data_IF_571192419077
#
_entry.id   IF_571192419077
#
_cell.length_a   1.000
_cell.length_b   1.000
_cell.length_c   1.000
_cell.angle_alpha   90.00
_cell.angle_beta   90.00
_cell.angle_gamma   90.00
#
_symmetry.space_group_name_H-M   'P 1'
#
loop_
_entity.id
_entity.type
_entity.pdbx_description
1 polymer ?
#
# COMPACT_ATOMS: atom_id res chain seq x y z
N UNK A 1 19.34 4.70 13.75
CA UNK A 1 17.60 4.32 14.40
C UNK A 1 16.31 4.32 13.12
N UNK A 2 16.24 3.42 12.99
CA UNK A 2 15.06 3.18 12.27
C UNK A 2 14.29 4.15 12.42
N UNK A 3 13.50 4.11 11.21
CA UNK A 3 12.32 5.11 10.62
C UNK A 3 11.20 4.91 10.35
N UNK A 4 10.99 3.37 9.74
CA UNK A 4 10.15 2.72 9.28
C UNK A 4 10.55 1.15 9.54
N UNK A 5 8.99 0.42 10.40
CA UNK A 5 9.37 -0.92 9.97
C UNK A 5 9.50 -1.50 9.05
N UNK A 6 9.79 -2.57 8.87
CA UNK A 6 10.24 -3.31 8.09
C UNK A 6 9.97 -4.48 7.31
N UNK A 7 9.84 -5.28 6.40
CA UNK A 7 8.86 -6.54 5.86
C UNK A 7 9.80 -7.35 6.80
N UNK A 8 10.64 -7.86 7.39
CA UNK A 8 11.04 -8.53 8.65
C UNK A 8 10.32 -8.47 9.92
N UNK A 9 9.72 -7.51 9.67
CA UNK A 9 8.79 -6.96 11.08
C UNK A 9 7.39 -6.92 10.54
N UNK A 10 6.87 -7.38 9.41
CA UNK A 10 5.58 -8.19 8.90
C UNK A 10 5.33 -8.93 8.88
N UNK A 11 7.33 -10.09 8.91
CA UNK A 11 6.91 -11.27 8.21
C UNK A 11 6.70 -12.03 9.75
N UNK A 12 6.74 -11.41 10.78
CA UNK A 12 6.90 -12.03 12.51
C UNK A 12 5.29 -12.03 12.54
N UNK A 13 4.36 -11.11 12.09
CA UNK A 13 3.25 -10.99 12.46
C UNK A 13 1.97 -12.53 11.97
N UNK A 14 1.69 -12.79 13.05
CA UNK A 14 0.30 -13.63 12.20
C UNK A 14 -0.89 -13.28 11.09
N UNK A 15 -1.37 -14.42 10.58
CA UNK A 15 -2.63 -13.13 9.55
C UNK A 15 -3.38 -12.46 9.95
N UNK A 16 -4.20 -12.66 11.08
CA UNK A 16 -5.02 -11.72 11.90
C UNK A 16 -4.27 -10.69 12.26
N UNK A 17 -3.04 -10.78 13.10
CA UNK A 17 -2.60 -9.23 12.98
C UNK A 17 -2.46 -8.56 11.66
N UNK A 18 -1.61 -9.08 10.78
CA UNK A 18 -1.91 -8.42 9.45
C UNK A 18 -3.43 -7.78 8.86
N UNK A 19 -4.49 -8.59 8.97
CA UNK A 19 -5.42 -8.22 9.15
C UNK A 19 -5.90 -7.00 9.65
N UNK A 20 -5.70 -7.23 11.35
CA UNK A 20 -6.10 -5.86 11.86
C UNK A 20 -4.97 -4.44 11.91
N UNK A 21 -4.14 -4.81 11.56
CA UNK A 21 -3.01 -3.98 11.02
C UNK A 21 -3.88 -3.32 9.89
N UNK A 22 -3.88 -3.75 8.64
CA UNK A 22 -4.42 -3.49 7.53
C UNK A 22 -5.70 -2.66 7.75
N UNK A 23 -6.63 -3.02 8.62
CA UNK A 23 -7.93 -2.20 9.09
C UNK A 23 -7.77 -0.99 9.69
N UNK A 24 -6.47 -0.90 10.94
CA UNK A 24 -5.77 0.27 11.34
C UNK A 24 -5.46 1.16 10.53
N UNK A 25 -4.80 0.83 9.23
CA UNK A 25 -4.41 1.74 8.22
C UNK A 25 -5.43 2.26 7.24
N UNK A 26 -4.56 3.69 7.73
CA UNK A 26 -5.81 4.40 6.58
C UNK A 26 -4.64 5.18 5.66
N UNK A 27 -4.39 4.61 4.61
CA UNK A 27 -3.34 4.71 3.48
C UNK A 27 -3.19 6.49 3.14
N UNK A 28 -1.97 7.27 2.70
CA UNK A 28 -2.14 8.47 2.86
C UNK A 28 -0.75 8.85 1.71
N UNK A 29 -0.98 9.56 0.79
CA UNK A 29 0.10 9.76 -0.15
C UNK A 29 1.71 10.16 0.68
N UNK A 30 2.35 9.29 0.20
CA UNK A 30 3.77 9.11 0.53
C UNK A 30 4.10 8.17 1.66
N UNK A 31 2.82 7.47 1.95
CA UNK A 31 2.92 6.31 3.08
C UNK A 31 4.03 5.11 2.25
N UNK A 32 4.72 4.45 2.95
CA UNK A 32 5.83 3.23 2.84
C UNK A 32 4.96 1.86 3.17
N UNK A 33 4.60 1.05 1.49
CA UNK A 33 3.99 -0.18 2.38
C UNK A 33 4.36 -1.24 1.39
N UNK A 34 4.18 -2.65 1.70
CA UNK A 34 4.20 -3.40 0.92
C UNK A 34 3.35 -4.03 0.33
N UNK A 35 3.04 -4.29 -1.31
CA UNK A 35 2.18 -5.46 -1.95
C UNK A 35 2.29 -7.11 -2.06
N UNK A 36 1.47 -7.53 -1.48
CA UNK A 36 1.63 -9.12 -1.60
C UNK A 36 1.14 -9.72 -2.98
N UNK A 37 1.90 -10.13 -4.07
CA UNK A 37 1.43 -10.21 -5.60
C UNK A 37 1.65 -11.21 -5.86
N UNK A 38 0.14 -12.39 -6.28
CA UNK A 38 0.55 -13.54 -6.32
C UNK A 38 1.12 -13.33 -7.87
N UNK A 39 2.75 -14.31 -8.07
CA UNK A 39 3.28 -14.40 -8.96
C UNK A 39 2.82 -15.93 -9.59
N UNK A 40 2.66 -17.08 -9.05
CA UNK A 40 1.81 -18.51 -9.41
C UNK A 40 0.64 -18.59 -8.51
N UNK A 41 -0.14 -18.94 -9.29
CA UNK A 41 -1.16 -19.27 -8.67
C UNK A 41 -1.68 -20.58 -8.15
N UNK A 42 -1.04 -21.48 -8.94
CA UNK A 42 -0.68 -23.26 -9.25
C UNK A 42 0.06 -23.64 -7.85
N UNK A 43 1.10 -22.92 -7.74
CA UNK A 43 1.84 -23.15 -6.23
C UNK A 43 1.35 -22.55 -5.32
N UNK A 44 0.59 -21.28 -5.22
CA UNK A 44 0.10 -19.81 -4.18
C UNK A 44 1.61 -19.37 -4.00
N UNK A 45 2.43 -19.13 -4.94
CA UNK A 45 4.02 -18.62 -4.92
C UNK A 45 3.15 -16.95 -4.61
N UNK A 46 3.69 -16.37 -3.88
CA UNK A 46 3.26 -14.68 -3.39
C UNK A 46 4.95 -13.99 -3.58
N UNK A 47 4.62 -12.60 -4.05
CA UNK A 47 5.94 -11.70 -4.17
C UNK A 47 5.82 -10.92 -3.26
N UNK A 48 6.52 -10.27 -2.50
CA UNK A 48 6.31 -8.80 -1.68
C UNK A 48 7.30 -7.60 -2.60
N UNK A 49 6.14 -6.48 -2.78
CA UNK A 49 6.97 -5.66 -3.45
C UNK A 49 6.88 -3.88 -2.71
N UNK A 50 8.07 -3.70 -2.18
CA UNK A 50 8.04 -2.60 -1.80
C UNK A 50 7.63 -1.47 -2.57
N UNK A 51 7.12 -0.14 -2.09
CA UNK A 51 6.15 0.87 -3.13
C UNK A 51 6.20 2.04 -1.93
N UNK A 52 6.19 3.40 -2.60
CA UNK A 52 5.83 4.60 -2.03
C UNK A 52 3.99 5.08 -2.78
N UNK A 53 3.31 5.13 -1.90
CA UNK A 53 2.03 5.56 -2.18
C UNK A 53 2.27 6.85 -2.73
N UNK A 54 1.51 6.64 -4.17
CA UNK A 54 1.90 8.47 -4.35
C UNK A 54 0.52 8.54 -4.93
N UNK A 55 -0.42 8.01 -4.81
CA UNK A 55 -1.88 8.73 -4.83
C UNK A 55 -2.92 7.32 -4.18
N UNK A 56 -4.24 7.49 -3.63
CA UNK A 56 -5.13 7.16 -2.98
C UNK A 56 -6.54 7.18 -3.90
N UNK A 57 -6.97 6.37 -4.62
CA UNK A 57 -8.54 6.41 -5.22
C UNK A 57 -9.08 5.05 -4.19
N UNK A 58 -10.55 6.06 -4.50
CA UNK A 58 -11.89 5.17 -3.39
C UNK A 58 -12.96 4.96 -4.64
N UNK A 59 -12.86 3.73 -4.57
CA UNK A 59 -13.72 2.97 -5.48
C UNK A 59 -14.69 2.49 -5.36
N UNK A 60 -16.11 2.62 -4.74
CA UNK A 60 -17.10 2.56 -3.72
C UNK A 60 -16.32 2.08 -2.54
N UNK A 61 -16.23 1.00 -1.52
CA UNK A 61 -15.66 0.20 -0.65
C UNK A 61 -14.41 0.24 -0.70
N UNK A 62 -13.69 0.41 -1.77
CA UNK A 62 -11.91 -0.26 -2.06
C UNK A 62 -11.54 0.98 -2.49
N UNK A 63 -10.29 0.94 -1.31
CA UNK A 63 -8.94 1.89 -1.70
C UNK A 63 -8.28 0.95 -2.38
N UNK A 64 -8.03 2.15 -4.05
CA UNK A 64 -6.67 1.58 -4.83
C UNK A 64 -5.38 2.60 -4.42
N UNK A 65 -4.54 1.70 -4.42
CA UNK A 65 -2.90 2.27 -4.19
C UNK A 65 -2.43 2.89 -5.51
N UNK A 66 -2.02 3.87 -5.93
CA UNK A 66 -0.62 3.83 -6.66
C UNK A 66 0.62 3.82 -6.87
N UNK A 67 1.29 3.50 -7.10
CA UNK A 67 2.63 3.35 -6.75
C UNK A 67 3.51 4.41 -7.57
N UNK A 68 4.12 5.39 -7.34
CA UNK A 68 4.48 6.48 -6.96
C UNK A 68 5.72 6.36 -8.21
N UNK A 69 5.72 5.42 -8.53
CA UNK A 69 7.15 5.22 -9.27
C UNK A 69 6.65 4.89 -10.82
N UNK A 70 4.98 5.48 -10.98
CA UNK A 70 4.38 5.13 -12.14
C UNK A 70 3.75 6.29 -12.42
N UNK A 71 3.54 6.85 -11.60
CA UNK A 71 2.68 8.49 -11.77
C UNK A 71 3.22 9.33 -12.41
N UNK A 72 4.68 9.64 -12.34
CA UNK A 72 5.37 10.40 -13.31
C UNK A 72 5.41 10.36 -14.55
N UNK A 73 5.15 9.44 -15.30
CA UNK A 73 5.42 8.67 -16.40
C UNK A 73 4.12 9.36 -17.41
N UNK A 74 2.57 9.20 -16.41
CA UNK A 74 1.46 9.77 -16.71
C UNK A 74 1.52 11.45 -17.17
N UNK A 75 2.26 12.11 -16.53
CA UNK A 75 1.65 13.57 -15.85
C UNK A 75 2.49 14.35 -17.57
N UNK A 76 3.14 13.05 -18.31
CA UNK A 76 4.49 14.47 -19.37
C UNK A 76 3.29 15.02 -20.59
N UNK A 77 1.91 14.19 -20.71
CA UNK A 77 0.99 14.93 -21.58
C UNK A 77 -0.19 15.79 -21.75
N UNK A 78 -0.91 15.97 -20.70
CA UNK A 78 -2.15 16.79 -20.12
C UNK A 78 -1.79 17.87 -19.50
N UNK A 79 -1.13 18.33 -19.58
CA UNK A 79 -1.47 20.38 -19.39
C UNK A 79 -1.91 21.33 -20.91
N UNK A 80 -3.37 21.06 -21.19
CA UNK A 80 -3.99 21.73 -22.15
C UNK A 80 -5.11 22.28 -21.12
N UNK A 81 -5.29 22.66 -20.41
CA UNK A 81 -7.17 22.96 -19.82
C UNK A 81 -8.17 23.16 -20.85
N UNK A 82 -8.98 22.72 -20.53
CA UNK A 82 -10.45 23.51 -21.02
C UNK A 82 -11.54 23.11 -20.17
N UNK A 83 -12.36 23.42 -19.37
CA UNK A 83 -13.62 23.09 -19.33
C UNK A 83 -14.25 22.86 -20.23
N UNK A 84 -15.82 21.97 -20.29
CA UNK A 84 -16.77 22.03 -20.84
C UNK A 84 -17.50 20.63 -20.88
N UNK A 85 -19.11 20.51 -19.95
CA UNK A 85 -19.80 19.77 -20.16
C UNK A 85 -20.18 18.84 -21.10
N UNK A 86 -20.70 17.72 -21.25
CA UNK A 86 -22.19 17.17 -21.76
C UNK A 86 -22.35 16.52 -23.12
N UNK A 87 -22.44 14.94 -22.97
CA UNK A 87 -23.52 14.68 -23.73
C UNK A 87 -22.10 13.81 -24.51
N UNK A 88 -22.05 12.07 -24.88
CA UNK A 88 -22.15 11.50 -25.66
C UNK A 88 -23.21 10.42 -25.90
N UNK A 89 -24.50 10.98 -27.04
CA UNK A 89 -25.27 9.97 -28.01
C UNK A 89 -24.63 8.80 -28.39
N UNK A 90 -25.14 7.79 -28.37
CA UNK A 90 -25.17 6.66 -28.63
C UNK A 90 -26.02 6.39 -30.18
N UNK A 91 -25.28 6.28 -31.02
CA UNK A 91 -25.42 5.57 -32.52
C UNK A 91 -25.02 4.69 -32.92
N UNK A 92 -26.00 4.04 -33.25
CA UNK A 92 -26.10 2.42 -33.64
C UNK A 92 -25.53 1.94 -35.26
N UNK A 93 -24.38 1.40 -35.07
CA UNK A 93 -24.34 1.76 -36.71
C UNK A 93 -24.25 0.05 -37.26
N UNK A 94 -25.63 0.24 -37.99
CA UNK A 94 -26.57 -0.94 -38.79
C UNK A 94 -25.24 -1.44 -39.41
N UNK A 95 -25.88 -2.72 -39.47
CA UNK A 95 -24.98 -3.73 -41.03
C UNK A 95 -25.29 -3.96 -42.02
N UNK A 96 -23.80 -3.98 -42.37
CA UNK A 96 -24.16 -4.58 -43.96
C UNK A 96 -22.64 -4.57 -44.43
N UNK A 97 -22.19 -5.69 -44.06
CA UNK A 97 -21.21 -6.49 -45.49
C UNK A 97 -21.07 -8.24 -45.82
N UNK A 98 -20.55 -8.02 -46.89
CA UNK A 98 -21.49 -9.04 -47.54
C UNK A 98 -20.90 -10.44 -48.00
N UNK A 99 -21.68 -11.39 -47.80
CA UNK A 99 -21.31 -12.40 -47.95
C UNK A 99 -20.50 -12.99 -49.14
N UNK A 100 -19.37 -13.05 -49.79
CA UNK A 100 -18.78 -14.06 -50.59
C UNK A 100 -17.05 -13.58 -50.88
N UNK A 101 -16.31 -14.59 -50.22
CA UNK A 101 -14.94 -14.61 -51.17
C UNK A 101 -14.56 -15.90 -49.99
N UNK A 102 -14.89 -17.24 -51.33
CA UNK A 102 -14.04 -18.22 -51.41
C UNK A 102 -12.57 -17.70 -51.62
N UNK A 103 -12.01 -17.84 -50.11
CA UNK A 103 -10.63 -18.45 -50.77
C UNK A 103 -9.72 -19.06 -49.74
N UNK A 104 -9.53 -20.43 -50.21
CA UNK A 104 -8.21 -20.79 -49.88
C UNK A 104 -7.25 -20.28 -49.35
N UNK A 105 -6.57 -19.76 -48.74
CA UNK A 105 -5.49 -19.15 -48.17
C UNK A 105 -4.67 -20.56 -47.47
N UNK A 106 -3.97 -21.27 -48.40
CA UNK A 106 -3.11 -22.44 -47.41
C UNK A 106 -2.27 -21.46 -45.99
N UNK A 107 -2.67 -22.43 -45.15
CA UNK A 107 -1.82 -22.65 -43.81
C UNK A 107 -0.53 -22.47 -44.15
N UNK A 108 0.14 -21.78 -44.73
CA UNK A 108 1.97 -22.25 -44.55
C UNK A 108 1.92 -22.12 -43.32
N UNK A 109 2.42 -23.35 -42.77
CA UNK A 109 3.34 -23.57 -41.39
C UNK A 109 4.71 -23.19 -41.66
N UNK A 110 4.91 -22.34 -41.74
CA UNK A 110 6.72 -21.85 -41.90
C UNK A 110 6.78 -20.42 -41.96
N UNK A 111 6.29 -19.64 -41.18
CA UNK A 111 6.91 -18.05 -41.03
C UNK A 111 7.43 -18.01 -39.18
N UNK A 112 8.50 -18.22 -39.21
CA UNK A 112 9.56 -18.35 -38.34
C UNK A 112 9.34 -16.29 -37.54
N UNK A 113 8.60 -16.32 -36.54
CA UNK A 113 9.42 -15.00 -35.64
C UNK A 113 8.90 -15.74 -34.22
N UNK A 114 9.47 -16.49 -33.61
CA UNK A 114 9.95 -16.52 -32.17
C UNK A 114 9.85 -15.11 -31.43
N UNK A 115 8.28 -14.55 -31.56
CA UNK A 115 7.87 -14.03 -30.11
C UNK A 115 8.61 -15.18 -29.06
N UNK A 116 9.29 -14.74 -28.53
CA UNK A 116 9.32 -14.81 -27.33
C UNK A 116 8.82 -14.21 -26.67
N UNK A 117 7.46 -14.89 -26.25
CA UNK A 117 6.74 -14.23 -25.10
C UNK A 117 7.06 -14.13 -24.09
N UNK A 118 8.35 -13.84 -24.14
CA UNK A 118 8.80 -13.33 -23.04
C UNK A 118 7.60 -12.69 -21.56
N UNK A 119 7.13 -13.49 -20.77
CA UNK A 119 6.17 -13.72 -19.53
C UNK A 119 6.79 -12.79 -18.96
N UNK A 120 7.58 -11.75 -19.16
CA UNK A 120 8.63 -10.87 -18.34
C UNK A 120 7.40 -10.24 -17.80
N UNK A 121 7.65 -11.02 -16.57
CA UNK A 121 6.22 -10.22 -15.28
C UNK A 121 6.85 -8.79 -15.22
N UNK A 122 5.16 -8.27 -15.21
CA UNK A 122 4.96 -6.79 -15.57
C UNK A 122 4.88 -6.82 -14.19
N UNK A 123 5.53 -5.63 -13.31
CA UNK A 123 5.22 -5.05 -12.03
C UNK A 123 4.11 -4.54 -12.37
N UNK A 124 2.79 -4.59 -11.02
CA UNK A 124 1.79 -3.57 -11.32
C UNK A 124 1.88 -2.32 -10.96
N UNK A 125 1.47 -1.27 -11.43
CA UNK A 125 0.99 0.15 -11.12
C UNK A 125 0.14 0.23 -10.25
N UNK A 126 -0.67 -0.60 -9.86
CA UNK A 126 -1.81 -0.06 -8.65
C UNK A 126 -2.22 -1.44 -7.97
N UNK A 127 -2.32 -1.05 -6.46
CA UNK A 127 -2.27 -2.23 -5.68
C UNK A 127 -4.17 -2.05 -4.50
N UNK A 128 -4.57 -3.07 -4.51
CA UNK A 128 -5.33 -3.10 -3.66
C UNK A 128 -4.94 -2.98 -1.85
N UNK A 129 -5.56 -2.03 -1.21
CA UNK A 129 -5.71 -2.08 0.39
C UNK A 129 -5.40 -3.39 0.73
N UNK A 130 -6.51 -4.25 0.53
CA UNK A 130 -6.71 -5.32 1.14
C UNK A 130 -5.42 -6.81 1.01
N UNK A 131 -4.72 -5.77 -0.35
CA UNK A 131 -3.22 -7.13 -0.34
C UNK A 131 -2.04 -6.27 0.39
N UNK A 132 -1.90 -5.09 0.92
CA UNK A 132 -0.92 -4.09 1.48
C UNK A 132 -0.94 -4.33 2.65
N UNK A 133 0.36 -3.91 3.94
CA UNK A 133 0.42 -3.78 4.50
C UNK A 133 1.37 -2.00 4.69
N UNK A 134 1.01 -1.65 5.70
CA UNK A 134 2.21 -0.33 5.89
C UNK A 134 3.26 -0.88 6.77
N UNK A 135 4.41 -0.21 5.90
CA UNK A 135 5.68 -0.03 6.81
C UNK A 135 5.78 1.50 7.40
N UNK A 136 4.61 1.00 8.89
CA UNK A 136 4.38 2.39 9.58
C UNK A 136 6.10 2.97 9.73
N UNK A 137 5.52 4.65 9.79
CA UNK A 137 6.68 5.36 10.21
C UNK A 137 6.45 5.60 12.35
N UNK A 138 7.54 6.09 12.49
CA UNK A 138 7.75 6.36 14.14
C UNK A 138 6.52 7.39 14.22
N UNK A 139 6.03 8.20 13.08
CA UNK A 139 4.90 9.66 13.73
C UNK A 139 3.32 8.99 13.47
N UNK A 140 3.30 7.74 12.52
CA UNK A 140 2.32 6.90 12.26
C UNK A 140 1.99 5.95 13.62
N UNK A 141 2.87 5.33 13.94
CA UNK A 141 2.95 4.34 15.20
C UNK A 141 2.65 5.24 16.47
N UNK A 142 3.21 6.52 16.75
CA UNK A 142 3.18 7.57 17.54
C UNK A 142 1.32 7.43 17.46
N UNK A 143 0.74 8.11 16.75
CA UNK A 143 -0.43 8.72 15.75
C UNK A 143 -1.64 7.11 16.63
N UNK A 144 -0.85 5.92 16.02
CA UNK A 144 -1.82 5.19 16.41
C UNK A 144 -1.93 4.88 17.94
N UNK A 145 -0.86 4.78 18.96
CA UNK A 145 -1.26 4.58 19.97
C UNK A 145 -1.87 5.86 20.83
N UNK A 146 -1.71 6.82 20.52
CA UNK A 146 -2.20 7.92 21.10
C UNK A 146 -3.81 7.80 21.16
N UNK A 147 -4.33 7.37 20.18
CA UNK A 147 -5.74 7.32 19.51
C UNK A 147 -6.24 5.81 20.20
N UNK A 148 -5.44 4.67 20.04
CA UNK A 148 -5.85 3.28 20.86
C UNK A 148 -5.37 3.68 22.33
N UNK A 149 -5.65 3.97 23.30
CA UNK A 149 -5.96 3.69 24.35
C UNK A 149 -5.90 2.36 25.14
N UNK A 150 -4.66 1.67 25.59
CA UNK A 150 -4.87 0.52 26.11
C UNK A 150 -4.30 0.17 27.39
N UNK A 151 -4.60 -0.71 28.47
CA UNK A 151 -3.92 -1.23 29.48
C UNK A 151 -2.78 -2.09 29.14
N UNK A 152 -2.77 -2.54 28.24
CA UNK A 152 -1.32 -3.78 27.34
C UNK A 152 -0.26 -3.12 27.49
N UNK A 153 -0.10 -1.29 27.25
CA UNK A 153 1.18 -0.53 26.83
C UNK A 153 0.83 0.29 27.63
N UNK A 154 2.35 1.32 28.53
CA UNK A 154 2.07 2.44 28.83
C UNK A 154 3.27 3.05 27.74
N UNK A 155 2.54 4.34 27.07
CA UNK A 155 2.91 5.46 26.08
C UNK A 155 2.44 6.76 26.69
N UNK A 156 3.36 7.38 26.95
CA UNK A 156 3.42 9.09 27.04
C UNK A 156 4.70 9.46 26.39
N UNK A 157 4.30 10.32 25.35
CA UNK A 157 5.56 11.41 25.12
C UNK A 157 5.04 12.97 25.63
N UNK A 158 6.00 13.38 25.80
CA UNK A 158 5.96 15.12 26.42
C UNK A 158 7.56 15.66 26.51
N UNK A 159 6.89 16.36 25.13
CA UNK A 159 8.38 17.67 24.70
C UNK A 159 7.56 18.95 25.03
N UNK A 160 8.57 19.92 25.67
CA UNK A 160 8.25 21.37 26.08
C UNK A 160 9.23 22.28 25.60
N UNK A 161 9.11 23.39 25.01
CA UNK A 161 10.82 23.95 24.92
C UNK A 161 10.17 25.54 26.00
N UNK A 162 9.40 25.02 27.03
CA UNK A 162 9.40 26.54 27.97
C UNK A 162 8.07 27.14 27.67
N UNK A 163 7.87 27.15 26.25
CA UNK A 163 6.59 28.43 26.01
C UNK A 163 5.43 27.49 25.46
N UNK A 164 5.45 26.46 24.99
CA UNK A 164 4.77 25.50 24.58
C UNK A 164 5.04 23.75 25.01
N UNK A 165 4.43 22.97 24.98
CA UNK A 165 4.74 21.52 25.08
C UNK A 165 3.22 20.69 24.37
N UNK A 166 3.95 19.63 23.73
CA UNK A 166 2.63 18.74 23.33
C UNK A 166 3.01 17.71 24.39
N UNK A 167 1.27 17.24 24.71
CA UNK A 167 1.54 15.94 25.52
C UNK A 167 0.62 15.01 24.46
N UNK A 168 1.00 13.25 24.58
CA UNK A 168 0.35 11.99 24.08
C UNK A 168 0.50 11.01 24.97
N UNK A 169 -0.64 10.32 24.61
CA UNK A 169 -0.79 8.91 25.23
C UNK A 169 -1.36 9.33 26.80
N UNK A 170 -0.84 8.40 27.51
CA UNK A 170 -1.22 8.27 28.96
C UNK A 170 -1.11 8.88 29.58
N UNK A 171 -1.63 9.93 30.64
CA UNK A 171 -1.71 10.63 31.80
C UNK A 171 -1.25 10.17 32.92
N UNK A 172 -1.73 8.82 33.28
CA UNK A 172 -1.59 7.70 34.47
C UNK A 172 -0.57 6.80 34.02
N UNK A 173 0.51 6.97 33.40
CA UNK A 173 2.08 6.59 33.14
C UNK A 173 2.54 5.96 34.28
N UNK A 174 2.65 4.95 34.44
CA UNK A 174 3.25 3.81 35.13
C UNK A 174 4.98 4.45 34.96
N UNK A 175 5.45 5.17 36.25
CA UNK A 175 6.46 5.84 36.55
C UNK A 175 7.54 4.27 36.59
N UNK A 176 6.89 3.24 37.49
CA UNK A 176 7.54 1.94 38.25
C UNK A 176 8.54 1.22 37.42
N UNK A 177 8.52 1.61 36.21
CA UNK A 177 9.84 1.08 35.33
C UNK A 177 10.76 2.32 35.06
N UNK A 178 11.11 3.25 35.56
CA UNK A 178 11.89 4.47 35.70
C UNK A 178 13.11 4.73 36.33
N UNK A 179 13.95 3.98 35.87
CA UNK A 179 15.76 3.28 36.50
C UNK A 179 15.39 2.10 36.69
N UNK A 180 15.00 0.93 35.95
CA UNK A 180 14.72 -0.19 36.23
C UNK A 180 15.55 -0.64 35.08
N UNK A 181 16.62 -1.68 35.16
CA UNK A 181 17.46 -2.67 33.82
C UNK A 181 16.24 -2.60 32.72
N UNK A 182 16.10 -2.16 31.74
CA UNK A 182 15.41 -2.34 30.49
C UNK A 182 16.41 -2.44 29.56
N UNK A 183 16.95 -3.44 28.36
CA UNK A 183 17.68 -3.86 27.49
C UNK A 183 16.87 -2.23 26.59
N UNK A 184 18.10 -1.95 26.62
CA UNK A 184 17.70 -0.51 25.97
C UNK A 184 17.89 -1.35 23.97
N UNK A 185 16.49 -1.24 23.69
CA UNK A 185 16.05 -0.66 22.11
C UNK A 185 15.80 0.44 21.77
N UNK A 186 16.12 0.26 20.51
CA UNK A 186 15.73 1.52 19.36
C UNK A 186 14.16 2.17 19.84
N UNK A 187 14.02 3.45 19.67
CA UNK A 187 12.80 4.22 19.68
C UNK A 187 11.48 3.18 18.63
N UNK A 188 11.77 2.96 17.24
CA UNK A 188 11.24 2.26 16.64
C UNK A 188 10.71 1.36 16.92
N UNK A 189 11.56 0.23 17.31
CA UNK A 189 10.98 -1.06 17.87
C UNK A 189 10.70 -1.10 19.10
N UNK A 190 10.96 -0.43 20.00
CA UNK A 190 9.79 -0.22 21.29
C UNK A 190 8.42 0.24 20.99
N UNK A 191 8.69 0.94 19.75
CA UNK A 191 6.51 1.66 19.53
C UNK A 191 6.11 0.41 18.55
N UNK A 192 6.97 -0.27 17.92
CA UNK A 192 6.60 -0.93 16.99
C UNK A 192 6.19 -2.71 18.21
N UNK A 193 6.68 -2.93 19.26
CA UNK A 193 6.48 -3.62 20.49
C UNK A 193 4.78 -3.33 20.89
N UNK A 194 4.89 -2.33 21.41
CA UNK A 194 3.83 -1.62 21.16
C UNK A 194 2.25 -2.06 20.84
N UNK A 195 2.61 -2.10 19.59
CA UNK A 195 1.73 -1.69 18.31
C UNK A 195 1.14 -3.30 18.28
N UNK A 196 2.36 -4.40 18.50
CA UNK A 196 1.61 -5.82 18.27
C UNK A 196 0.86 -5.96 19.51
N UNK A 197 1.30 -5.31 20.69
CA UNK A 197 -0.14 -5.43 21.87
C UNK A 197 -1.15 -5.35 21.72
N UNK A 198 -1.53 -4.58 20.42
CA UNK A 198 -2.71 -3.64 20.06
C UNK A 198 -3.77 -4.34 18.35
N UNK A 199 -2.24 -5.43 17.96
CA UNK A 199 -2.74 -6.04 16.67
C UNK A 199 -3.34 -7.05 17.42
#
# INVERSE_FOLDING_TARGET
>A
MKRYITKEDLAQLTDAQKMHLNEMWYPQKYDLAVANICTNAETEEYQQIEFVVGDVSVYHNRFVLHDLAFLNNTNSDNFSGQEASEDFDFEELDSDFDDNYDSEYDINEDSTENENFDSLYIRPTTFSKEDCLPLLSIAQMIEILDKHKSKLYDFYLLADNGQFAVEMGSKDYNLSGYGSDFESKELCDVLWECIKLIL
#
